data_IF_093173797479
#
_entry.id   IF_093173797479
#
_cell.length_a   1.000
_cell.length_b   1.000
_cell.length_c   1.000
_cell.angle_alpha   90.00
_cell.angle_beta   90.00
_cell.angle_gamma   90.00
#
_symmetry.space_group_name_H-M   'P 1'
#
loop_
_entity.id
_entity.type
_entity.pdbx_description
1 polymer ?
#
# COMPACT_ATOMS: atom_id res chain seq x y z
N UNK A 1 10.41 9.79 -27.87
CA UNK A 1 10.84 10.44 -26.19
C UNK A 1 10.21 9.98 -25.68
N UNK A 2 8.77 10.11 -25.38
CA UNK A 2 7.59 9.97 -24.67
C UNK A 2 7.37 8.25 -24.17
N UNK A 3 7.60 7.75 -25.57
CA UNK A 3 7.59 5.92 -24.69
C UNK A 3 8.70 5.52 -24.01
N UNK A 4 10.23 5.83 -24.01
CA UNK A 4 10.57 5.52 -23.08
C UNK A 4 10.51 5.91 -21.77
N UNK A 5 10.21 7.14 -21.18
CA UNK A 5 9.61 7.57 -20.24
C UNK A 5 8.29 6.89 -19.73
N UNK A 6 7.45 6.57 -20.48
CA UNK A 6 6.45 5.45 -20.10
C UNK A 6 6.63 4.23 -19.50
N UNK A 7 7.67 3.82 -20.54
CA UNK A 7 8.13 2.32 -19.77
C UNK A 7 9.07 2.23 -18.39
N UNK A 8 10.06 3.83 -18.46
CA UNK A 8 10.74 3.87 -17.04
C UNK A 8 9.60 4.19 -15.39
N UNK A 9 8.76 5.07 -16.08
CA UNK A 9 7.54 5.15 -15.10
C UNK A 9 6.71 3.99 -14.88
N UNK A 10 6.33 2.76 -15.57
CA UNK A 10 5.97 1.46 -15.53
C UNK A 10 6.64 0.67 -14.47
N UNK A 11 8.38 0.69 -14.74
CA UNK A 11 8.99 -0.11 -13.76
C UNK A 11 9.04 0.47 -12.71
N UNK A 12 9.01 1.87 -12.06
CA UNK A 12 9.43 2.78 -11.19
C UNK A 12 7.90 2.19 -10.38
N UNK A 13 6.56 2.50 -10.90
CA UNK A 13 5.87 2.32 -10.48
C UNK A 13 4.66 1.04 -9.84
N UNK A 14 5.85 -0.38 -10.55
CA UNK A 14 5.69 -1.11 -10.21
C UNK A 14 6.50 -1.62 -9.24
N UNK A 15 7.77 -1.18 -8.58
CA UNK A 15 8.55 -1.45 -7.80
C UNK A 15 8.25 -0.43 -6.63
N UNK A 16 7.76 0.28 -6.64
CA UNK A 16 7.26 1.10 -5.60
C UNK A 16 5.64 0.58 -5.20
N UNK A 17 4.54 -0.11 -6.37
CA UNK A 17 3.94 -1.06 -5.45
C UNK A 17 4.36 -2.07 -5.25
N UNK A 18 5.36 -2.83 -5.02
CA UNK A 18 5.78 -3.73 -4.74
C UNK A 18 6.32 -3.84 -3.30
N UNK A 19 7.24 -2.32 -3.05
CA UNK A 19 7.26 -2.25 -1.79
C UNK A 19 6.28 -1.50 -1.15
N UNK A 20 5.73 -0.67 -1.23
CA UNK A 20 4.12 -0.41 -0.43
C UNK A 20 3.50 -1.88 0.06
N UNK A 21 3.88 -2.77 -1.03
CA UNK A 21 3.03 -4.71 -0.65
C UNK A 21 3.59 -5.24 0.79
N UNK A 22 4.70 -4.73 0.88
CA UNK A 22 6.00 -5.40 2.53
C UNK A 22 5.54 -4.34 2.96
N UNK A 23 5.90 -2.93 2.74
CA UNK A 23 5.89 -1.98 3.98
C UNK A 23 4.63 -2.01 4.25
N UNK A 24 3.12 -2.18 3.78
CA UNK A 24 2.08 -1.70 4.53
C UNK A 24 2.20 -1.70 5.47
N UNK A 25 2.74 -2.95 5.93
CA UNK A 25 2.62 -3.50 7.31
C UNK A 25 3.40 -3.32 8.82
N UNK A 26 4.59 -3.24 8.06
CA UNK A 26 6.01 -2.13 9.47
C UNK A 26 5.58 -0.68 9.25
N UNK A 27 4.49 -0.18 8.28
CA UNK A 27 4.01 1.26 8.59
C UNK A 27 2.93 1.35 8.74
N UNK A 28 2.05 0.30 8.95
CA UNK A 28 0.30 0.53 9.18
C UNK A 28 0.87 0.16 11.14
N UNK A 29 1.84 -0.92 11.62
CA UNK A 29 1.78 -1.09 12.81
C UNK A 29 3.18 -0.36 13.49
N UNK A 30 4.23 0.04 12.74
CA UNK A 30 5.33 0.86 13.38
C UNK A 30 5.01 2.21 13.45
N UNK A 31 4.03 3.30 13.11
CA UNK A 31 4.02 4.03 12.80
C UNK A 31 3.11 4.84 14.61
N UNK A 32 1.94 3.46 14.81
CA UNK A 32 1.00 4.22 16.32
C UNK A 32 2.26 3.17 17.29
N UNK A 33 2.84 2.53 17.43
CA UNK A 33 4.10 2.40 18.23
C UNK A 33 5.00 3.55 18.54
N UNK A 34 5.98 4.05 17.29
CA UNK A 34 6.37 5.38 17.57
C UNK A 34 5.77 6.33 17.91
N UNK A 35 4.60 6.92 17.50
CA UNK A 35 3.53 8.07 18.18
C UNK A 35 3.75 7.77 19.84
N UNK A 36 2.77 6.39 20.28
CA UNK A 36 2.15 6.14 21.43
C UNK A 36 3.28 5.59 22.54
N UNK A 37 4.18 5.21 22.01
CA UNK A 37 5.17 4.64 22.57
C UNK A 37 6.54 5.18 23.02
N UNK A 38 6.96 5.84 21.67
CA UNK A 38 8.28 6.74 21.56
C UNK A 38 8.49 8.13 21.75
N UNK A 39 6.98 8.47 21.70
CA UNK A 39 6.64 9.86 21.79
C UNK A 39 7.14 10.37 20.43
N UNK A 40 7.12 10.28 19.57
CA UNK A 40 7.84 11.02 18.47
C UNK A 40 6.92 11.93 18.17
N UNK A 41 7.38 12.91 17.19
CA UNK A 41 7.06 13.89 17.09
C UNK A 41 5.99 14.11 16.07
N UNK A 42 4.32 13.91 15.83
CA UNK A 42 3.65 13.84 14.98
C UNK A 42 4.16 14.83 13.85
N UNK A 43 4.08 13.50 12.81
CA UNK A 43 4.57 14.13 11.56
C UNK A 43 3.35 14.30 10.65
N UNK A 44 3.06 15.19 10.02
CA UNK A 44 1.71 14.92 8.45
C UNK A 44 1.74 14.60 7.52
N UNK A 45 3.40 14.35 7.25
CA UNK A 45 3.65 13.41 6.00
C UNK A 45 3.66 11.54 6.59
N UNK A 46 3.82 11.85 7.44
CA UNK A 46 4.09 10.53 8.09
C UNK A 46 2.94 9.65 8.44
N UNK A 47 1.90 10.57 9.00
CA UNK A 47 0.19 10.84 8.92
C UNK A 47 -0.47 10.10 7.65
N UNK A 48 -0.21 10.83 6.54
CA UNK A 48 -0.83 10.71 5.53
C UNK A 48 -0.19 9.02 4.80
N UNK A 49 1.25 9.14 4.62
CA UNK A 49 1.68 7.70 4.39
C UNK A 49 0.96 6.88 4.90
N UNK A 50 0.58 6.77 6.81
CA UNK A 50 -0.13 5.90 7.31
C UNK A 50 -1.79 5.89 6.46
N UNK A 51 -2.22 6.92 6.35
CA UNK A 51 -3.79 6.64 5.84
C UNK A 51 -3.67 5.55 4.14
N UNK A 52 -2.88 6.93 3.65
CA UNK A 52 -2.93 5.76 1.95
C UNK A 52 -2.69 4.32 2.21
N UNK A 53 -1.59 3.70 2.93
CA UNK A 53 -1.01 2.32 3.40
C UNK A 53 -2.85 1.47 4.06
N UNK A 54 -3.72 2.65 5.24
CA UNK A 54 -4.91 1.60 5.16
C UNK A 54 -5.93 1.59 3.65
N UNK A 55 -5.79 2.73 3.09
CA UNK A 55 -6.92 2.80 1.88
C UNK A 55 -6.13 1.60 0.95
N UNK A 56 -5.24 1.16 0.87
CA UNK A 56 -4.47 0.45 -0.12
C UNK A 56 -5.02 -1.27 0.36
N UNK A 57 -4.67 -0.89 2.05
CA UNK A 57 -5.54 -2.51 2.24
C UNK A 57 -6.62 -3.07 2.04
N UNK A 58 -7.58 -1.59 2.64
CA UNK A 58 -9.20 -1.73 2.38
C UNK A 58 -9.41 -2.07 1.44
N UNK A 59 -8.51 -1.23 0.11
CA UNK A 59 -8.87 -1.50 -1.29
C UNK A 59 -8.70 -3.26 -2.01
N UNK A 60 -7.32 -3.61 -1.20
CA UNK A 60 -6.83 -5.43 -1.70
C UNK A 60 -8.15 -6.14 -0.65
N UNK A 61 -8.45 -5.82 0.22
CA UNK A 61 -9.47 -6.45 0.70
C UNK A 61 -11.37 -6.64 0.42
N UNK A 62 -11.04 -5.53 -0.09
CA UNK A 62 -12.62 -5.59 -1.08
C UNK A 62 -12.47 -6.09 -2.09
N UNK A 63 -11.47 -5.85 -3.19
CA UNK A 63 -11.33 -6.53 -4.46
C UNK A 63 -10.76 -8.04 -4.00
N UNK A 64 -10.45 -8.07 -3.09
CA UNK A 64 -10.33 -10.21 -2.72
C UNK A 64 -11.50 -10.48 -2.29
N UNK A 65 -12.54 -9.79 -1.33
CA UNK A 65 -14.10 -10.12 -1.01
C UNK A 65 -15.11 -10.37 -2.04
N UNK A 66 -14.80 -9.03 -2.99
CA UNK A 66 -15.50 -8.99 -4.31
C UNK A 66 -15.66 -9.65 -5.31
N UNK A 67 -14.40 -10.45 -5.57
CA UNK A 67 -13.58 -12.02 -6.05
C UNK A 67 -14.14 -13.06 -5.19
N UNK A 68 -13.84 -13.32 -4.25
CA UNK A 68 -14.47 -14.42 -3.62
C UNK A 68 -16.17 -14.60 -3.63
N UNK A 69 -16.48 -13.37 -3.67
CA UNK A 69 -18.70 -13.14 -3.99
C UNK A 69 -18.52 -13.78 -4.72
N UNK A 70 -18.05 -13.25 -6.40
CA UNK A 70 -18.20 -13.66 -7.37
C UNK A 70 -18.19 -15.36 -8.12
N UNK A 71 -17.61 -15.70 -7.03
CA UNK A 71 -17.10 -17.25 -7.71
C UNK A 71 -16.84 -17.81 -8.99
N UNK A 72 -15.68 -17.00 -9.13
CA UNK A 72 -14.77 -17.15 -9.65
C UNK A 72 -14.24 -18.24 -9.69
N UNK A 73 -14.50 -19.51 -9.97
CA UNK A 73 -12.85 -20.93 -9.51
C UNK A 73 -11.58 -19.95 -10.36
N UNK A 74 -11.04 -20.49 -9.45
CA UNK A 74 -9.26 -19.86 -9.19
C UNK A 74 -8.70 -20.92 -10.20
N UNK A 75 -8.93 -22.20 -10.33
CA UNK A 75 -8.38 -23.01 -11.18
C UNK A 75 -9.29 -23.61 -12.42
N UNK A 76 -8.03 -23.40 -13.42
CA UNK A 76 -8.50 -23.81 -14.89
C UNK A 76 -7.22 -24.25 -15.38
#
# INVERSE_FOLDING_TARGET
MKKILERELKHIYGGIILFFYYMKWPIVIGLPVLYLYLGYERNIFLDILWVLCIILIIKDFVTMYLRYRRGEKIWK
#
